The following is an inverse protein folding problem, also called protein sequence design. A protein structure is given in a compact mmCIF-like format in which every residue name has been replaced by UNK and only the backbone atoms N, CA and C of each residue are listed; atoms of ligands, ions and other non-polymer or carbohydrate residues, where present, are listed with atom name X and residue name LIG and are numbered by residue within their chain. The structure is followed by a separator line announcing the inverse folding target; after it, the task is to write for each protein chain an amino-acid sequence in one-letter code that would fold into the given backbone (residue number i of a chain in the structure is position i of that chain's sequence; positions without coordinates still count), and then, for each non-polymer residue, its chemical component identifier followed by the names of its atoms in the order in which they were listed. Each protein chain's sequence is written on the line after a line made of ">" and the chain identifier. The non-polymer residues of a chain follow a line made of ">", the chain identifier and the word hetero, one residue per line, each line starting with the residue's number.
data_IF_334797328156
#
_entry.id   IF_334797328156
#
_cell.length_a   1.000
_cell.length_b   1.000
_cell.length_c   1.000
_cell.angle_alpha   90.00
_cell.angle_beta   90.00
_cell.angle_gamma   90.00
#
_symmetry.space_group_name_H-M   'P 1'
#
loop_
_entity.id
_entity.type
_entity.pdbx_description
1 polymer ?
#
# COMPACT_ATOMS: atom_id res chain seq x y z
N UNK A 1 -8.45 -10.62 6.14
CA UNK A 1 -9.71 -9.23 6.55
C UNK A 1 -10.62 -9.96 7.01
N UNK A 2 -11.77 -9.38 7.68
CA UNK A 2 -12.80 -9.41 8.13
C UNK A 2 -13.67 -9.12 6.76
N UNK A 3 -14.83 -9.79 6.48
CA UNK A 3 -15.81 -9.21 5.54
C UNK A 3 -16.45 -8.31 5.33
N UNK A 4 -16.72 -7.87 6.62
CA UNK A 4 -17.25 -6.39 6.92
C UNK A 4 -16.04 -5.46 6.91
N UNK A 5 -14.60 -5.81 6.91
CA UNK A 5 -14.04 -4.86 6.79
C UNK A 5 -13.48 -4.50 5.14
N UNK A 6 -14.04 -5.10 4.05
CA UNK A 6 -14.54 -5.24 2.60
C UNK A 6 -15.21 -4.46 2.37
N UNK A 7 -16.57 -4.68 3.04
CA UNK A 7 -17.36 -3.99 2.56
C UNK A 7 -17.38 -2.51 3.11
N UNK A 8 -16.64 -2.23 3.94
CA UNK A 8 -16.64 -0.85 4.43
C UNK A 8 -15.79 -0.02 3.26
N UNK A 9 -14.84 -0.93 2.81
CA UNK A 9 -13.71 -0.39 2.37
C UNK A 9 -14.29 -0.07 0.84
N UNK A 10 -15.23 -0.76 0.39
CA UNK A 10 -16.31 -0.73 -0.92
C UNK A 10 -16.79 0.74 -0.73
N UNK A 11 -17.33 0.71 0.43
CA UNK A 11 -18.29 1.94 0.52
C UNK A 11 -17.58 3.22 0.45
N UNK A 12 -16.24 3.13 1.14
CA UNK A 12 -15.56 4.73 1.30
C UNK A 12 -14.53 4.73 0.52
N UNK A 13 -13.83 4.01 -0.29
CA UNK A 13 -12.24 3.51 -0.59
C UNK A 13 -12.21 4.68 -1.74
N UNK A 14 -13.19 5.74 -2.63
CA UNK A 14 -13.20 6.39 -3.46
C UNK A 14 -13.24 7.88 -3.17
N UNK A 15 -13.86 7.88 -1.86
CA UNK A 15 -14.39 9.02 -1.25
C UNK A 15 -13.68 9.26 0.23
N UNK A 16 -13.10 8.59 1.07
CA UNK A 16 -12.44 8.60 2.07
C UNK A 16 -10.81 9.48 2.04
N UNK A 17 -10.67 10.57 2.43
CA UNK A 17 -9.56 11.00 2.17
C UNK A 17 -8.14 10.09 2.31
N UNK A 18 -8.01 9.67 3.40
CA UNK A 18 -6.61 8.70 3.24
C UNK A 18 -6.57 7.91 1.86
N UNK A 19 -7.14 6.82 1.68
CA UNK A 19 -7.19 6.28 0.03
C UNK A 19 -7.52 7.10 -0.86
N UNK A 20 -7.76 8.21 -0.82
CA UNK A 20 -7.55 9.12 -2.19
C UNK A 20 -6.25 10.15 -1.77
N UNK A 21 -5.91 10.33 -0.98
CA UNK A 21 -4.17 10.63 -0.76
C UNK A 21 -3.28 10.03 -0.69
N UNK A 22 -3.54 8.92 -0.22
CA UNK A 22 -2.62 7.83 -0.89
C UNK A 22 -2.22 7.07 -2.15
N UNK A 23 -3.28 7.28 -2.92
CA UNK A 23 -3.43 7.02 -4.27
C UNK A 23 -2.69 8.20 -5.20
N UNK A 24 -2.96 9.43 -4.77
CA UNK A 24 -1.96 10.58 -5.36
C UNK A 24 -0.61 10.68 -5.29
N UNK A 25 -0.06 10.45 -3.88
CA UNK A 25 1.20 10.24 -3.45
C UNK A 25 1.84 8.78 -4.11
N UNK A 26 1.34 8.10 -4.56
CA UNK A 26 1.75 6.52 -4.93
C UNK A 26 1.82 6.80 -6.47
N UNK A 27 0.99 7.36 -6.79
CA UNK A 27 0.66 7.37 -8.29
C UNK A 27 1.68 8.26 -8.38
N UNK A 28 2.17 9.39 -7.97
CA UNK A 28 3.44 10.85 -7.82
C UNK A 28 4.88 10.10 -7.96
N UNK A 29 4.94 8.74 -7.09
CA UNK A 29 6.20 8.26 -6.66
C UNK A 29 6.88 7.22 -8.26
N UNK A 30 5.10 6.48 -8.70
CA UNK A 30 5.21 5.63 -9.66
C UNK A 30 5.75 6.89 -11.04
N UNK A 31 4.87 8.01 -11.45
CA UNK A 31 5.14 8.79 -12.30
C UNK A 31 6.71 9.32 -12.12
N UNK A 32 7.05 9.50 -10.92
CA UNK A 32 8.70 10.24 -11.03
C UNK A 32 9.91 9.55 -11.16
N UNK A 33 9.51 7.90 -10.80
CA UNK A 33 10.36 7.29 -9.62
C UNK A 33 10.54 5.81 -10.69
N UNK A 34 9.73 5.69 -11.48
CA UNK A 34 9.46 4.36 -12.41
C UNK A 34 9.04 4.68 -13.76
N UNK A 35 8.18 5.49 -14.06
CA UNK A 35 7.66 5.51 -15.66
C UNK A 35 8.32 6.31 -16.01
N UNK A 36 8.89 7.56 -15.72
CA UNK A 36 10.02 8.70 -16.23
C UNK A 36 10.99 8.14 -16.40
N UNK A 37 11.31 6.79 -15.67
CA UNK A 37 12.68 6.54 -16.08
C UNK A 37 12.96 5.37 -17.06
N UNK A 38 11.60 4.96 -17.34
CA UNK A 38 11.58 3.63 -18.24
C UNK A 38 11.42 4.15 -19.74
N UNK A 39 11.91 3.18 -20.41
CA UNK A 39 11.15 3.32 -22.38
C UNK A 39 10.81 3.13 -23.18
N UNK A 40 9.71 2.84 -22.21
CA UNK A 40 8.26 1.63 -22.42
C UNK A 40 7.50 2.92 -22.10
N UNK A 41 6.49 2.78 -23.32
CA UNK A 41 5.08 3.62 -23.29
C UNK A 41 3.98 2.99 -22.46
N UNK A 42 4.04 1.75 -21.85
CA UNK A 42 3.52 1.08 -20.74
C UNK A 42 4.36 0.35 -19.81
N UNK A 43 4.00 0.03 -18.93
CA UNK A 43 4.42 -0.98 -17.83
C UNK A 43 3.61 -2.30 -17.26
N UNK A 44 4.12 -3.20 -17.36
CA UNK A 44 3.58 -4.54 -16.80
C UNK A 44 3.96 -4.53 -15.03
N UNK A 45 2.64 -4.56 -14.43
CA UNK A 45 2.62 -3.86 -13.14
C UNK A 45 2.01 -5.55 -12.65
N UNK A 46 2.54 -5.73 -11.86
CA UNK A 46 2.24 -6.91 -10.52
C UNK A 46 1.72 -6.11 -9.23
N UNK A 47 -0.03 -6.09 -8.98
CA UNK A 47 -0.44 -5.44 -7.48
C UNK A 47 -0.71 -6.26 -6.56
N UNK A 48 -0.21 -7.11 -6.04
CA UNK A 48 -0.59 -8.28 -4.81
C UNK A 48 -1.18 -7.92 -3.50
N UNK A 49 -2.31 -8.32 -3.05
CA UNK A 49 -3.41 -8.08 -2.32
C UNK A 49 -4.20 -6.94 -2.62
N UNK A 50 -4.71 -6.68 -4.16
CA UNK A 50 -5.28 -5.30 -4.24
C UNK A 50 -6.58 -5.04 -3.41
N UNK A 51 -6.52 -6.17 -2.59
CA UNK A 51 -8.05 -5.85 -1.73
C UNK A 51 -9.50 -5.38 -2.72
N UNK A 52 -10.19 -4.70 -2.70
CA UNK A 52 -11.26 -4.00 -3.20
C UNK A 52 -10.89 -4.04 -4.64
N UNK A 53 -9.88 -3.23 -4.81
CA UNK A 53 -9.23 -2.71 -5.78
C UNK A 53 -8.95 -1.57 -6.01
N UNK A 54 -9.14 -0.48 -5.06
CA UNK A 54 -8.87 0.67 -4.86
C UNK A 54 -7.83 1.20 -5.54
N UNK A 55 -6.53 0.88 -5.93
CA UNK A 55 -5.67 1.45 -6.63
C UNK A 55 -5.56 1.04 -8.01
N UNK A 56 -6.17 0.20 -8.73
CA UNK A 56 -6.14 -0.43 -9.69
C UNK A 56 -6.19 0.96 -10.85
N UNK A 57 -7.51 1.91 -10.56
CA UNK A 57 -7.30 3.13 -11.38
C UNK A 57 -6.05 3.69 -11.55
N UNK A 58 -5.49 3.47 -10.31
CA UNK A 58 -4.69 4.40 -10.40
C UNK A 58 -3.48 3.88 -10.92
N UNK A 59 -3.26 2.40 -11.05
CA UNK A 59 -1.86 2.13 -11.87
C UNK A 59 -2.07 1.61 -13.10
N UNK A 60 -3.45 1.12 -13.86
CA UNK A 60 -3.62 1.34 -14.94
C UNK A 60 -3.74 2.58 -15.84
N UNK A 61 -3.07 3.22 -15.41
CA UNK A 61 -2.93 4.71 -16.35
C UNK A 61 -1.43 4.98 -17.07
N UNK A 62 -0.90 3.77 -16.02
CA UNK A 62 0.84 3.75 -16.31
C UNK A 62 1.32 2.22 -16.96
N UNK A 63 -0.04 1.44 -17.40
CA UNK A 63 0.11 0.13 -17.92
C UNK A 63 -0.85 -1.15 -17.68
N UNK A 64 -0.58 -1.98 -17.96
CA UNK A 64 -1.18 -3.18 -17.90
C UNK A 64 -0.69 -3.73 -16.18
N UNK A 65 -1.73 -4.52 -15.93
CA UNK A 65 -2.21 -4.45 -14.35
C UNK A 65 -2.85 -5.68 -14.25
N UNK A 66 -1.94 -6.45 -13.47
CA UNK A 66 -2.20 -7.93 -13.18
C UNK A 66 -2.34 -7.69 -11.61
N UNK A 67 -3.48 -8.25 -10.94
CA UNK A 67 -4.00 -7.92 -10.10
C UNK A 67 -3.77 -9.29 -9.37
N UNK A 68 -3.52 -9.84 -8.04
CA UNK A 68 -3.46 -10.62 -7.16
C UNK A 68 -4.74 -10.35 -5.33
N UNK A 69 -5.37 -11.22 -5.52
CA UNK A 69 -5.99 -11.14 -4.29
C UNK A 69 -6.78 -12.60 -3.89
N UNK A 70 -6.46 -12.91 -2.51
CA UNK A 70 -6.46 -13.95 -1.29
C UNK A 70 -7.78 -14.50 -1.83
N UNK A 71 -8.87 -13.34 -1.44
CA UNK A 71 -10.57 -13.17 -0.71
C UNK A 71 -11.16 -13.11 -2.00
N UNK A 72 -12.06 -13.96 -1.97
CA UNK A 72 -13.30 -14.50 -3.34
C UNK A 72 -14.54 -13.46 -3.55
N UNK A 73 -14.73 -13.00 -2.19
CA UNK A 73 -15.65 -11.90 -1.95
C UNK A 73 -15.10 -9.88 -2.62
N UNK A 74 -13.64 -10.21 -2.02
CA UNK A 74 -13.08 -8.75 -2.76
C UNK A 74 -12.84 -8.76 -4.08
N UNK A 75 -12.57 -9.63 -4.61
CA UNK A 75 -12.39 -9.75 -5.90
C UNK A 75 -13.64 -9.73 -7.05
N UNK A 76 -14.44 -10.35 -6.36
CA UNK A 76 -16.20 -10.18 -6.77
C UNK A 76 -16.47 -9.37 -7.25
N UNK A 77 -16.20 -8.60 -6.73
CA UNK A 77 -16.86 -6.55 -6.20
C UNK A 77 -15.68 -5.63 -7.00
N UNK A 78 -14.41 -6.36 -7.78
CA UNK A 78 -13.70 -5.30 -8.41
C UNK A 78 -14.26 -5.43 -9.68
N UNK A 79 -15.11 -4.07 -10.09
CA UNK A 79 -15.42 -3.83 -11.63
C UNK A 79 -14.48 -3.60 -12.85
N UNK A 80 -14.77 -4.62 -13.93
CA UNK A 80 -14.11 -4.70 -14.92
C UNK A 80 -13.67 -3.56 -15.68
N UNK A 81 -12.27 -3.17 -15.52
CA UNK A 81 -11.00 -2.78 -16.28
C UNK A 81 -10.71 -2.77 -17.25
N UNK A 82 -10.25 -1.85 -18.07
CA UNK A 82 -9.28 -1.98 -19.36
C UNK A 82 -8.02 -2.34 -19.37
N UNK A 83 -7.56 -3.26 -19.32
CA UNK A 83 -5.81 -3.31 -19.23
C UNK A 83 -5.31 -3.67 -18.05
N UNK A 84 -6.58 -4.27 -17.05
CA UNK A 84 -6.29 -4.74 -15.71
C UNK A 84 -7.25 -6.27 -15.26
N UNK A 85 -6.18 -7.32 -15.06
CA UNK A 85 -6.19 -8.75 -15.18
C UNK A 85 -6.30 -8.90 -13.34
N UNK A 86 -7.39 -10.05 -13.01
CA UNK A 86 -7.07 -10.21 -11.68
C UNK A 86 -7.63 -11.83 -11.33
N UNK A 87 -6.81 -12.21 -10.72
CA UNK A 87 -6.56 -13.53 -9.98
C UNK A 87 -6.52 -13.47 -9.00
N UNK A 88 -6.27 -14.72 -8.05
CA UNK A 88 -6.76 -15.47 -7.07
C UNK A 88 -4.77 -15.46 -6.92
N UNK A 89 -4.80 -15.06 -5.51
CA UNK A 89 -3.17 -15.40 -5.56
C UNK A 89 -2.58 -14.40 -4.09
N UNK A 90 -1.80 -14.66 -3.53
CA UNK A 90 -1.60 -14.68 -1.91
C UNK A 90 0.55 -14.85 -2.05
N UNK A 91 0.93 -14.21 -0.93
CA UNK A 91 2.18 -14.22 -0.37
C UNK A 91 2.49 -15.35 0.51
N UNK A 92 3.55 -15.81 1.03
CA UNK A 92 4.44 -16.25 -0.09
C UNK A 92 3.67 -17.47 -0.87
N UNK A 93 2.69 -18.37 -0.97
CA UNK A 93 2.83 -19.45 -1.68
C UNK A 93 2.26 -19.78 -2.87
N UNK A 94 0.82 -18.61 -3.22
CA UNK A 94 0.25 -18.63 -3.89
C UNK A 94 0.08 -17.71 -5.26
N UNK A 95 1.48 -17.94 -5.70
CA UNK A 95 2.05 -16.93 -7.08
C UNK A 95 1.68 -17.73 -8.12
N UNK A 96 0.87 -19.09 -8.11
CA UNK A 96 0.64 -19.54 -9.57
C UNK A 96 0.33 -19.09 -10.90
N UNK A 97 -0.95 -18.41 -10.59
CA UNK A 97 -1.40 -17.45 -11.66
C UNK A 97 -0.34 -16.28 -12.88
N UNK A 98 0.94 -16.11 -11.97
CA UNK A 98 1.97 -15.19 -12.28
C UNK A 98 2.97 -15.92 -12.31
N UNK A 99 3.02 -17.43 -12.36
CA UNK A 99 4.44 -18.36 -12.47
C UNK A 99 5.05 -18.16 -14.23
N UNK A 100 6.01 -17.92 -14.07
CA UNK A 100 6.89 -17.66 -15.13
C UNK A 100 6.82 -16.50 -15.38
N UNK A 101 5.97 -15.34 -14.85
CA UNK A 101 6.07 -13.60 -15.20
C UNK A 101 6.82 -12.72 -15.22
N UNK A 102 7.14 -11.80 -15.30
CA UNK A 102 8.26 -10.34 -14.39
C UNK A 102 7.33 -9.61 -15.37
N UNK A 103 7.31 -8.62 -14.12
CA UNK A 103 6.86 -7.44 -14.57
C UNK A 103 7.73 -6.05 -14.01
N UNK A 104 7.62 -4.88 -14.80
CA UNK A 104 8.19 -3.97 -14.63
C UNK A 104 8.07 -3.08 -13.06
N UNK A 105 7.20 -3.19 -12.74
CA UNK A 105 6.70 -2.77 -11.50
C UNK A 105 5.87 -3.84 -10.54
N UNK A 106 6.30 -3.89 -9.42
CA UNK A 106 5.15 -5.18 -8.64
C UNK A 106 5.22 -4.18 -7.43
N UNK A 107 3.77 -3.83 -6.92
CA UNK A 107 2.97 -3.18 -5.51
C UNK A 107 2.96 -4.38 -4.53
N UNK A 108 3.22 -3.91 -3.29
CA UNK A 108 2.77 -4.30 -2.23
C UNK A 108 1.55 -2.98 -1.67
N UNK A 109 0.61 -2.58 -0.88
CA UNK A 109 -0.02 -1.69 -0.64
C UNK A 109 -0.75 -1.89 0.73
N UNK A 110 0.24 -1.77 1.96
CA UNK A 110 -0.55 -2.12 3.26
C UNK A 110 -0.83 -3.64 2.96
N UNK A 111 -0.27 -4.70 2.83
CA UNK A 111 -0.22 -6.20 2.50
C UNK A 111 0.98 -6.71 3.53
N UNK A 112 1.70 -6.38 3.84
CA UNK A 112 3.12 -7.41 4.53
C UNK A 112 2.65 -7.14 5.94
N UNK A 113 2.39 -6.45 6.65
CA UNK A 113 1.72 -6.13 8.00
C UNK A 113 0.80 -7.32 7.97
N UNK A 114 0.06 -8.04 6.96
CA UNK A 114 -1.05 -9.11 7.46
C UNK A 114 0.02 -10.53 6.93
N UNK A 115 0.92 -10.32 7.07
CA UNK A 115 1.75 -11.45 6.51
C UNK A 115 2.61 -12.09 7.65
N UNK A 116 2.52 -13.37 8.10
CA UNK A 116 3.17 -13.46 9.33
C UNK A 116 4.87 -14.23 8.86
N UNK A 117 5.30 -14.58 7.67
CA UNK A 117 6.49 -14.55 6.91
C UNK A 117 6.77 -13.90 6.02
N UNK A 118 6.93 -12.59 6.37
CA UNK A 118 7.16 -11.16 5.71
C UNK A 118 8.54 -11.12 4.79
N UNK A 119 9.72 -12.17 5.73
CA UNK A 119 10.73 -12.12 4.79
C UNK A 119 10.68 -13.50 3.47
N UNK A 120 9.77 -14.43 3.62
CA UNK A 120 9.66 -15.08 2.58
C UNK A 120 8.52 -14.28 1.78
N UNK A 121 7.75 -13.80 2.14
CA UNK A 121 6.59 -12.72 0.77
C UNK A 121 7.74 -11.66 0.26
N UNK A 122 8.82 -11.54 0.59
CA UNK A 122 9.55 -10.29 0.22
C UNK A 122 10.33 -10.97 -1.24
N UNK A 123 11.12 -12.70 -0.44
CA UNK A 123 12.05 -13.48 -1.31
C UNK A 123 11.32 -13.86 -2.73
N UNK A 124 9.39 -14.48 -2.35
CA UNK A 124 9.09 -14.98 -3.00
C UNK A 124 8.56 -13.85 -4.53
N UNK A 125 8.84 -12.80 -4.41
CA UNK A 125 8.42 -11.55 -5.09
C UNK A 125 9.50 -11.42 -6.04
N UNK A 126 10.83 -11.70 -5.55
CA UNK A 126 12.29 -11.57 -6.66
C UNK A 126 12.08 -12.18 -8.00
N UNK A 127 11.26 -13.48 -8.01
CA UNK A 127 11.31 -14.15 -9.75
C UNK A 127 10.70 -13.10 -10.37
N UNK A 128 9.32 -12.43 -9.87
CA UNK A 128 8.46 -11.83 -10.52
C UNK A 128 9.04 -10.36 -10.85
N UNK A 129 9.95 -9.85 -10.54
CA UNK A 129 10.45 -8.56 -10.78
C UNK A 129 11.55 -8.33 -12.25
N UNK A 130 11.50 -8.04 -12.96
CA UNK A 130 12.47 -8.03 -14.26
C UNK A 130 13.89 -7.14 -13.53
N UNK A 131 14.82 -7.50 -14.72
CA UNK A 131 16.05 -6.72 -14.41
C UNK A 131 15.97 -5.17 -14.71
N UNK A 132 16.30 -4.52 -13.61
CA UNK A 132 15.90 -3.29 -14.07
C UNK A 132 14.56 -2.97 -13.53
N UNK A 133 13.74 -3.70 -12.57
CA UNK A 133 12.45 -3.89 -12.53
C UNK A 133 12.21 -2.93 -11.05
N UNK A 134 10.89 -2.94 -10.74
CA UNK A 134 10.97 -2.23 -8.91
C UNK A 134 10.02 -2.81 -8.69
N UNK A 135 10.52 -2.43 -6.86
CA UNK A 135 9.24 -2.78 -5.98
C UNK A 135 9.22 -1.87 -5.34
N UNK A 136 7.62 -1.63 -4.96
CA UNK A 136 6.89 -0.35 -4.54
C UNK A 136 5.86 -0.99 -3.67
N UNK A 137 6.36 -0.39 -1.90
CA UNK A 137 6.17 -1.23 -0.81
C UNK A 137 5.57 0.16 0.30
N UNK A 138 4.06 -0.11 0.58
CA UNK A 138 3.56 0.23 1.52
C UNK A 138 3.42 -0.41 3.13
N UNK A 139 3.66 -0.01 4.14
CA UNK A 139 3.41 -0.76 5.39
C UNK A 139 2.25 0.28 6.30
N UNK A 140 1.79 -0.13 7.14
CA UNK A 140 1.35 0.74 8.66
C UNK A 140 3.11 1.10 9.13
N UNK A 141 3.09 2.33 9.93
CA UNK A 141 4.29 2.72 10.57
C UNK A 141 4.23 2.66 11.90
N UNK A 142 5.37 2.06 12.74
CA UNK A 142 5.24 2.30 14.16
C UNK A 142 4.53 1.31 14.99
N UNK A 143 5.70 0.36 15.83
CA UNK A 143 4.78 -0.45 16.47
C UNK A 143 3.88 0.10 18.01
N UNK A 144 4.71 1.02 17.97
CA UNK A 144 3.90 1.70 19.22
C UNK A 144 2.72 2.14 19.05
N UNK A 145 2.34 2.05 17.73
CA UNK A 145 0.71 2.81 17.54
C UNK A 145 -0.35 1.55 16.96
N UNK A 146 0.29 0.16 17.56
CA UNK A 146 -0.52 -1.03 16.77
C UNK A 146 -1.54 -1.15 17.93
N UNK A 147 -2.74 -1.56 17.67
CA UNK A 147 -3.94 -1.45 18.53
C UNK A 147 -4.82 -2.10 18.11
N UNK A 148 -6.11 -1.58 18.50
CA UNK A 148 -8.10 -2.55 18.44
C UNK A 148 -7.85 -2.52 16.53
N UNK A 149 -7.45 -1.29 15.97
CA UNK A 149 -7.91 -1.01 14.60
C UNK A 149 -6.70 -2.30 13.82
N UNK A 150 -5.50 -2.56 14.44
CA UNK A 150 -4.62 -3.44 13.72
C UNK A 150 -5.27 -4.56 13.79
N UNK A 151 -5.74 -5.32 14.91
CA UNK A 151 -6.27 -6.65 15.21
C UNK A 151 -7.18 -6.80 14.62
N UNK A 152 -8.33 -5.88 14.30
CA UNK A 152 -9.37 -6.26 13.63
C UNK A 152 -9.52 -6.56 11.54
N UNK A 153 -8.31 -5.79 11.58
CA UNK A 153 -7.57 -6.16 10.11
C UNK A 153 -7.04 -7.09 10.12
N UNK A 154 -6.34 -7.75 11.33
CA UNK A 154 -5.46 -8.79 10.99
C UNK A 154 -3.93 -8.65 10.48
N UNK A 155 -3.07 -7.77 11.01
CA UNK A 155 -2.41 -6.98 11.09
C UNK A 155 -1.40 -7.85 11.81
N UNK A 156 -0.32 -7.97 11.80
CA UNK A 156 0.85 -8.96 12.78
C UNK A 156 1.92 -8.12 13.50
N UNK A 157 1.99 -6.83 12.88
CA UNK A 157 2.95 -5.79 13.15
C UNK A 157 2.85 -4.48 12.59
N UNK A 158 3.66 -3.41 12.87
CA UNK A 158 3.64 -2.20 12.04
C UNK A 158 5.58 -2.38 11.93
N UNK A 159 5.50 -1.26 11.05
CA UNK A 159 7.46 -0.78 11.09
C UNK A 159 7.91 0.46 11.27
N UNK A 160 8.93 0.44 11.49
CA UNK A 160 9.82 1.59 11.30
C UNK A 160 10.67 1.26 9.93
N UNK A 161 10.83 3.01 9.34
CA UNK A 161 11.72 2.89 7.78
C UNK A 161 12.43 2.04 8.06
N UNK A 162 13.57 1.84 8.90
CA UNK A 162 15.01 1.45 9.33
C UNK A 162 14.70 -0.01 9.31
N UNK A 163 13.68 -0.68 9.96
CA UNK A 163 13.34 -2.52 9.89
C UNK A 163 13.32 -2.54 8.79
N UNK A 164 12.31 -1.94 8.17
CA UNK A 164 11.15 -2.16 6.79
C UNK A 164 12.58 -1.68 5.98
N UNK A 165 13.37 -1.08 5.80
CA UNK A 165 15.04 -1.07 4.82
C UNK A 165 15.42 -2.31 5.08
N UNK A 166 16.07 -2.73 5.95
CA UNK A 166 17.00 -3.56 6.57
C UNK A 166 16.39 -5.42 5.79
N UNK A 167 14.61 -5.16 6.20
CA UNK A 167 14.38 -6.41 5.38
C UNK A 167 14.54 -6.56 4.33
N UNK A 168 14.00 -5.62 3.45
CA UNK A 168 14.31 -5.60 1.50
C UNK A 168 15.57 -5.96 1.50
N UNK A 169 16.40 -4.93 2.10
CA UNK A 169 18.03 -5.43 1.76
C UNK A 169 18.63 -6.58 2.41
N UNK A 170 18.04 -7.59 3.31
CA UNK A 170 18.13 -8.65 3.48
C UNK A 170 17.74 -9.69 2.51
N UNK A 171 16.55 -9.43 1.81
CA UNK A 171 16.36 -10.03 0.73
C UNK A 171 17.05 -9.77 -0.72
N UNK A 172 17.40 -8.73 -0.65
CA UNK A 172 18.61 -8.52 -2.09
C UNK A 172 18.00 -7.33 -2.85
N UNK A 173 17.25 -6.40 -2.16
CA UNK A 173 16.51 -5.33 -3.09
C UNK A 173 17.48 -4.03 -2.64
N UNK A 174 17.59 -3.58 -3.19
CA UNK A 174 18.65 -1.61 -3.19
C UNK A 174 17.37 -0.77 -3.10
N UNK A 175 17.47 -0.39 -2.08
CA UNK A 175 16.69 0.63 -1.51
C UNK A 175 16.69 1.88 -2.22
N UNK A 176 16.04 2.68 -3.37
CA UNK A 176 16.50 3.95 -3.96
C UNK A 176 15.50 4.84 -3.66
N UNK A 177 14.40 4.64 -2.92
CA UNK A 177 13.68 5.21 -2.07
C UNK A 177 13.06 4.99 -0.33
N UNK A 178 13.22 5.73 0.89
CA UNK A 178 12.66 5.66 1.65
C UNK A 178 12.05 6.49 2.70
N UNK A 179 10.59 6.73 2.38
CA UNK A 179 10.36 7.51 3.61
C UNK A 179 9.13 7.45 4.26
N UNK A 180 8.77 8.63 5.50
CA UNK A 180 7.19 8.54 5.63
C UNK A 180 6.46 8.93 4.98
N UNK A 181 5.20 8.60 4.63
CA UNK A 181 3.81 9.49 4.27
C UNK A 181 2.89 9.85 5.37
N UNK A 182 1.86 10.62 5.10
CA UNK A 182 1.03 10.96 6.30
C UNK A 182 1.60 11.40 7.38
N UNK A 183 2.61 12.37 7.19
CA UNK A 183 3.31 13.12 8.39
C UNK A 183 2.65 14.14 8.95
N UNK A 184 1.80 15.08 7.85
CA UNK A 184 1.22 16.42 8.49
C UNK A 184 0.31 16.03 9.23
N UNK A 185 -0.65 15.12 9.04
CA UNK A 185 -1.91 14.56 10.15
C UNK A 185 -1.36 13.84 10.99
N UNK A 186 -0.02 12.73 11.14
CA UNK A 186 0.50 12.01 11.78
C UNK A 186 0.72 12.69 13.32
N UNK A 187 0.85 13.50 13.72
CA UNK A 187 0.53 14.30 14.94
C UNK A 187 -0.70 14.18 15.71
N UNK A 188 -1.54 14.34 14.88
CA UNK A 188 -3.37 14.12 15.24
C UNK A 188 -3.44 13.19 15.53
N UNK A 189 -2.68 11.66 14.73
CA UNK A 189 -3.49 10.34 14.60
C UNK A 189 -2.31 9.86 15.71
N UNK A 190 -1.25 10.50 15.88
CA UNK A 190 -0.40 9.72 17.66
C UNK A 190 -1.22 9.65 18.72
N UNK A 191 -1.84 11.48 18.86
CA UNK A 191 -2.86 11.82 19.68
C UNK A 191 -3.90 10.87 20.01
N UNK A 192 -5.03 10.55 18.94
CA UNK A 192 -5.76 9.99 18.78
C UNK A 192 -5.61 8.64 19.39
N UNK A 193 -4.63 7.97 18.87
CA UNK A 193 -4.24 6.21 19.10
C UNK A 193 -3.54 6.34 20.60
N UNK A 194 -2.86 7.62 20.92
CA UNK A 194 -2.43 7.65 22.48
C UNK A 194 -4.03 7.46 23.71
N UNK A 195 -5.03 8.39 23.35
CA UNK A 195 -6.22 8.38 23.53
C UNK A 195 -7.25 7.46 23.86
N UNK A 196 -7.47 6.70 22.57
CA UNK A 196 -7.31 5.25 22.26
C UNK A 196 -7.51 4.34 23.67
N UNK A 197 -6.03 4.44 24.20
CA UNK A 197 -5.57 3.24 25.15
C UNK A 197 -5.92 3.47 26.05
N UNK A 198 -6.68 4.90 26.91
CA UNK A 198 -6.97 4.61 27.70
C UNK A 198 -8.72 5.07 27.75
N UNK A 199 -9.35 4.87 26.43
CA UNK A 199 -10.73 4.66 26.74
C UNK A 199 -11.43 3.25 26.17
N UNK A 200 -10.45 2.37 26.44
CA UNK A 200 -10.44 0.82 26.32
C UNK A 200 -11.58 0.36 24.70
N UNK A 201 -11.81 -0.39 24.25
CA UNK A 201 -11.71 -1.10 23.03
C UNK A 201 -13.04 0.07 22.53
N UNK A 202 -12.68 0.57 22.12
CA UNK A 202 -14.08 1.16 20.85
C UNK A 202 -13.94 0.68 19.75
N UNK A 203 -14.83 -0.16 18.90
CA UNK A 203 -15.46 -0.88 17.67
C UNK A 203 -14.81 -0.16 16.63
N UNK A 204 -14.44 0.98 16.56
CA UNK A 204 -14.19 2.11 15.24
C UNK A 204 -13.04 1.19 14.44
N UNK A 205 -13.37 1.29 12.92
CA UNK A 205 -11.81 0.54 12.14
C UNK A 205 -11.46 2.02 11.36
N UNK A 206 -11.87 2.91 12.19
CA UNK A 206 -11.58 4.46 11.77
C UNK A 206 -11.85 4.36 10.11
N UNK A 207 -12.31 3.87 8.72
CA UNK A 207 -12.71 4.03 8.26
C UNK A 207 -13.88 4.89 7.34
N UNK A 208 -14.51 5.22 8.47
CA UNK A 208 -16.43 6.16 8.81
C UNK A 208 -15.35 7.56 8.07
N UNK A 209 -16.13 7.69 6.70
CA UNK A 209 -15.94 9.16 6.09
C UNK A 209 -16.04 10.67 6.95
N UNK A 210 -15.11 11.23 7.27
CA UNK A 210 -15.78 12.47 8.70
C UNK A 210 -16.66 13.20 6.99
N UNK A 211 -17.37 14.50 8.03
CA UNK A 211 -18.11 15.28 7.36
C UNK A 211 -17.69 15.95 6.11
N UNK A 212 -18.17 16.09 4.92
CA UNK A 212 -17.94 16.68 3.79
C UNK A 212 -16.17 17.90 3.73
N UNK A 213 -16.39 18.90 4.97
CA UNK A 213 -15.50 19.92 4.78
C UNK A 213 -14.34 19.39 5.24
N UNK A 214 -14.52 18.37 6.54
CA UNK A 214 -13.28 17.90 7.16
C UNK A 214 -12.58 16.80 6.20
N UNK A 215 -13.39 16.04 5.33
CA UNK A 215 -12.81 15.42 4.65
C UNK A 215 -11.86 15.35 3.51
N UNK A 216 -12.30 17.23 2.69
CA UNK A 216 -11.66 17.61 2.04
C UNK A 216 -10.64 18.24 2.58
N UNK A 217 -10.63 18.99 3.80
CA UNK A 217 -9.55 19.11 4.09
C UNK A 217 -7.95 18.50 4.30
N UNK A 218 -8.81 17.32 5.23
CA UNK A 218 -7.68 16.55 5.16
C UNK A 218 -7.18 15.54 4.39
N UNK A 219 -8.06 15.29 3.26
CA UNK A 219 -7.06 15.24 1.80
C UNK A 219 -6.44 16.27 1.28
N UNK A 220 -6.84 17.47 1.38
CA UNK A 220 -6.15 18.61 0.65
C UNK A 220 -4.54 18.45 1.47
N UNK A 221 -4.73 18.26 2.62
CA UNK A 221 -3.03 17.92 3.51
C UNK A 221 -2.56 16.96 3.33
N UNK A 222 -3.15 15.65 3.14
CA UNK A 222 -2.22 14.82 2.94
C UNK A 222 -1.77 14.97 1.34
N UNK A 223 -2.59 15.31 0.35
CA UNK A 223 -1.87 15.48 -1.12
C UNK A 223 -0.77 16.50 -1.28
N UNK A 224 -0.99 17.89 0.24
CA UNK A 224 0.05 18.35 -0.43
C UNK A 224 1.61 17.58 -0.53
N UNK A 225 1.60 16.47 0.29
CA UNK A 225 2.82 15.47 0.29
C UNK A 225 3.67 15.35 -1.48
N UNK A 226 2.87 14.97 -1.93
CA UNK A 226 3.03 14.90 -3.38
C UNK A 226 4.09 15.85 -3.90
N UNK A 227 4.27 17.14 -3.37
CA UNK A 227 5.10 18.21 -3.40
C UNK A 227 6.60 17.43 -3.48
N UNK A 228 6.66 16.94 -2.48
CA UNK A 228 8.42 16.83 -1.67
C UNK A 228 8.67 15.13 -1.84
N UNK A 229 7.53 14.19 -2.15
CA UNK A 229 7.54 13.03 -2.54
C UNK A 229 7.59 12.85 -3.65
N UNK A 230 9.23 12.00 -4.13
CA UNK A 230 9.75 11.02 -3.55
C UNK A 230 11.52 11.89 -3.59
N UNK A 231 11.32 13.20 -3.95
CA UNK A 231 11.93 13.64 -3.43
C UNK A 231 12.86 14.30 -2.38
N UNK A 232 12.24 13.79 -1.29
CA UNK A 232 12.32 14.31 0.34
C UNK A 232 11.97 12.60 0.88
N UNK A 233 12.83 12.32 1.71
CA UNK A 233 12.57 11.37 2.94
C UNK A 233 11.88 11.91 3.67
N UNK A 234 10.84 11.93 4.46
CA UNK A 234 10.50 12.39 5.25
C UNK A 234 10.58 11.74 6.56
N UNK A 235 10.85 11.96 7.59
CA UNK A 235 11.47 11.25 8.78
C UNK A 235 10.34 10.37 9.72
N UNK A 236 9.09 11.39 9.77
CA UNK A 236 8.01 10.64 10.25
C UNK A 236 6.82 10.43 10.04
N UNK A 237 5.92 9.60 9.74
CA UNK A 237 4.20 9.83 9.49
C UNK A 237 3.97 8.03 9.85
N UNK A 238 2.54 8.33 9.51
CA UNK A 238 1.54 7.17 9.50
C UNK A 238 1.68 5.85 8.78
N UNK A 239 2.21 6.17 7.42
CA UNK A 239 2.98 5.22 7.07
C UNK A 239 4.37 4.96 6.11
N UNK A 240 5.06 4.13 5.86
CA UNK A 240 6.39 4.01 5.35
C UNK A 240 5.66 3.17 3.66
N UNK A 241 6.76 4.34 3.13
CA UNK A 241 7.00 3.83 1.67
C UNK A 241 8.69 3.59 1.19
N UNK A 242 8.43 2.55 0.54
CA UNK A 242 9.87 2.28 -0.18
C UNK A 242 9.74 1.83 -1.97
N UNK A 243 10.24 2.40 -2.08
CA UNK A 243 10.83 1.76 -3.74
C UNK A 243 12.38 1.54 -3.73
N UNK A 244 12.13 -0.18 -3.74
CA UNK A 244 13.34 -0.68 -4.32
C UNK A 244 13.71 -0.98 -5.66
N UNK A 245 14.74 -1.13 -6.59
CA UNK A 245 15.24 -1.74 -7.37
C UNK A 245 15.61 -3.26 -7.27
N UNK A 246 15.84 -3.94 -8.39
CA UNK A 246 16.42 -5.12 -8.33
C UNK A 246 17.71 -5.32 -9.33
#
# INVERSE_FOLDING_TARGET
>A
MRREAFEQMLKTQDSHWWFRGKRRILGKIIEKSVFSTTSFPKLDILEVGCGTGSNLPMLARFGNVTALELDDYAREHIPPMQGVSIAKGWLPDGLEAVRGKRFDLVCLFDVLEHIERDEDALAALGDHIRPGGKLLLTVSAYQWMFGTHDRILGHYRRYTRTRFQNLCIRQGYGVLYAGYINSLLFPLMAVARVFDRFRGEGSSTGTNVPPFGLNSLLYALFSIETFWVPCLSIPFGGSVVLLCGR
#
